data_IF_330174909634
#
_entry.id   IF_330174909634
#
_cell.length_a   1.000
_cell.length_b   1.000
_cell.length_c   1.000
_cell.angle_alpha   90.00
_cell.angle_beta   90.00
_cell.angle_gamma   90.00
#
_symmetry.space_group_name_H-M   'P 1'
#
loop_
_entity.id
_entity.type
_entity.pdbx_description
1 polymer ?
2 non-polymer ?
3 water ?
#
# COMPACT_ATOMS: atom_id res chain seq x y z
N UNK A 4 -23.00 -8.75 -21.56
CA UNK A 4 -23.63 -8.12 -22.77
C UNK A 4 -24.18 -6.71 -22.57
N UNK A 5 -24.92 -6.44 -21.49
CA UNK A 5 -25.24 -5.05 -21.17
C UNK A 5 -23.93 -4.29 -20.85
N UNK A 6 -23.11 -4.91 -20.01
CA UNK A 6 -21.87 -4.29 -19.51
C UNK A 6 -20.71 -4.46 -20.48
N UNK A 7 -19.71 -3.59 -20.36
CA UNK A 7 -18.51 -3.69 -21.17
C UNK A 7 -17.67 -4.91 -20.78
N UNK A 8 -17.00 -5.49 -21.77
CA UNK A 8 -16.13 -6.64 -21.57
C UNK A 8 -14.96 -6.39 -20.61
N UNK A 9 -14.47 -5.16 -20.52
CA UNK A 9 -13.38 -4.83 -19.62
C UNK A 9 -13.70 -5.17 -18.15
N UNK A 10 -14.97 -5.41 -17.85
CA UNK A 10 -15.37 -5.77 -16.49
C UNK A 10 -15.29 -7.28 -16.19
N UNK A 11 -14.98 -8.08 -17.22
CA UNK A 11 -14.90 -9.54 -17.07
C UNK A 11 -13.91 -9.95 -15.99
N UNK A 12 -14.38 -10.72 -15.01
CA UNK A 12 -13.51 -11.29 -13.99
C UNK A 12 -13.00 -10.36 -12.90
N UNK A 13 -13.45 -9.11 -12.85
CA UNK A 13 -12.96 -8.17 -11.85
C UNK A 13 -14.05 -7.69 -10.88
N UNK A 14 -15.23 -8.30 -10.95
CA UNK A 14 -16.35 -7.83 -10.14
C UNK A 14 -16.33 -8.31 -8.69
N UNK A 15 -15.59 -9.38 -8.41
CA UNK A 15 -15.56 -9.95 -7.07
C UNK A 15 -14.58 -9.24 -6.13
N UNK A 16 -15.09 -8.90 -4.93
CA UNK A 16 -14.30 -8.31 -3.86
C UNK A 16 -14.24 -9.27 -2.69
N UNK A 17 -13.08 -9.87 -2.45
CA UNK A 17 -12.93 -10.88 -1.40
C UNK A 17 -13.09 -10.27 -0.01
N UNK A 18 -13.09 -8.93 0.05
CA UNK A 18 -13.24 -8.17 1.28
C UNK A 18 -14.59 -8.42 1.96
N UNK A 19 -15.68 -8.19 1.21
CA UNK A 19 -17.04 -8.09 1.74
C UNK A 19 -17.39 -9.17 2.77
N UNK A 20 -17.22 -10.43 2.36
CA UNK A 20 -17.50 -11.60 3.19
C UNK A 20 -17.00 -11.45 4.64
N UNK A 21 -15.75 -10.99 4.79
CA UNK A 21 -15.11 -10.86 6.09
C UNK A 21 -15.60 -9.63 6.86
N UNK A 22 -15.74 -8.50 6.18
CA UNK A 22 -16.26 -7.27 6.79
C UNK A 22 -17.70 -7.49 7.31
N UNK A 23 -18.45 -8.32 6.59
CA UNK A 23 -19.80 -8.69 6.98
C UNK A 23 -19.78 -9.61 8.21
N UNK A 24 -18.89 -10.60 8.19
CA UNK A 24 -18.75 -11.54 9.31
C UNK A 24 -18.25 -10.86 10.59
N UNK A 25 -17.33 -9.91 10.42
CA UNK A 25 -16.78 -9.16 11.55
C UNK A 25 -17.84 -8.31 12.23
N UNK A 26 -18.75 -7.74 11.44
CA UNK A 26 -19.79 -6.83 11.93
C UNK A 26 -20.86 -7.52 12.78
N UNK A 27 -20.98 -8.84 12.62
CA UNK A 27 -21.97 -9.63 13.37
C UNK A 27 -21.35 -10.44 14.52
N UNK A 28 -20.23 -9.95 15.06
CA UNK A 28 -19.55 -10.58 16.19
C UNK A 28 -18.89 -9.52 17.05
N UNK A 29 -18.57 -9.87 18.31
CA UNK A 29 -17.77 -8.99 19.16
C UNK A 29 -16.31 -9.22 18.83
N UNK A 30 -15.67 -8.19 18.28
CA UNK A 30 -14.32 -8.33 17.74
C UNK A 30 -13.40 -7.18 18.07
N UNK A 31 -12.10 -7.47 18.08
CA UNK A 31 -11.08 -6.45 17.95
C UNK A 31 -10.66 -6.48 16.48
N UNK A 32 -10.86 -5.38 15.77
CA UNK A 32 -10.65 -5.39 14.32
C UNK A 32 -9.25 -4.97 13.90
N UNK A 33 -8.40 -5.95 13.67
CA UNK A 33 -7.03 -5.69 13.21
C UNK A 33 -6.87 -5.94 11.71
N UNK A 34 -8.02 -6.09 11.02
CA UNK A 34 -8.04 -6.26 9.59
C UNK A 34 -8.12 -4.94 8.86
N UNK A 35 -8.58 -3.91 9.56
CA UNK A 35 -8.74 -2.58 8.99
C UNK A 35 -7.40 -1.88 8.81
N UNK A 36 -7.13 -1.45 7.58
CA UNK A 36 -5.88 -0.82 7.21
C UNK A 36 -5.86 0.69 7.38
N UNK A 37 -6.39 1.18 8.50
CA UNK A 37 -6.37 2.60 8.81
C UNK A 37 -6.33 2.81 10.33
N UNK A 38 -5.80 3.95 10.78
CA UNK A 38 -5.74 4.28 12.22
C UNK A 38 -7.14 4.39 12.81
N UNK A 39 -7.30 3.94 14.05
CA UNK A 39 -8.55 4.18 14.78
C UNK A 39 -8.32 5.26 15.86
N UNK A 40 -7.40 6.16 15.56
CA UNK A 40 -7.13 7.31 16.41
C UNK A 40 -7.06 8.54 15.49
N UNK A 41 -7.09 9.76 16.04
CA UNK A 41 -7.15 10.94 15.20
C UNK A 41 -5.87 11.16 14.39
N UNK A 42 -5.95 11.88 13.26
CA UNK A 42 -4.74 12.37 12.60
C UNK A 42 -4.05 13.38 13.54
N UNK A 43 -2.82 13.81 13.26
CA UNK A 43 -2.15 14.80 14.11
C UNK A 43 -2.90 16.12 14.09
N UNK A 44 -2.84 16.88 15.20
CA UNK A 44 -3.52 18.15 15.35
C UNK A 44 -3.28 19.09 14.18
N UNK A 45 -2.03 19.21 13.73
CA UNK A 45 -1.76 20.11 12.60
C UNK A 45 -2.51 19.75 11.30
N UNK A 46 -2.79 18.47 11.10
CA UNK A 46 -3.45 18.01 9.87
C UNK A 46 -4.94 18.36 9.91
N UNK A 47 -5.60 17.98 11.01
CA UNK A 47 -7.01 18.31 11.25
C UNK A 47 -7.25 19.83 11.20
N UNK A 48 -6.36 20.58 11.85
CA UNK A 48 -6.45 22.04 11.84
C UNK A 48 -6.30 22.59 10.44
N UNK A 49 -5.40 21.98 9.64
CA UNK A 49 -5.21 22.39 8.25
C UNK A 49 -6.50 22.30 7.42
N UNK A 50 -7.25 21.22 7.62
CA UNK A 50 -8.54 21.03 6.95
C UNK A 50 -9.57 22.03 7.50
N UNK A 51 -9.58 22.20 8.83
CA UNK A 51 -10.45 23.19 9.48
C UNK A 51 -10.24 24.59 8.88
N UNK A 52 -8.97 24.95 8.66
CA UNK A 52 -8.60 26.22 8.05
C UNK A 52 -9.06 26.33 6.60
N UNK A 53 -9.02 25.22 5.88
CA UNK A 53 -9.39 25.20 4.46
C UNK A 53 -10.89 25.45 4.26
N UNK A 54 -11.72 24.96 5.18
CA UNK A 54 -13.17 25.13 5.09
C UNK A 54 -13.72 26.35 5.88
N UNK A 55 -12.81 27.19 6.40
CA UNK A 55 -13.19 28.44 7.05
C UNK A 55 -12.38 29.64 6.55
N UNK A 56 -11.62 29.44 5.48
CA UNK A 56 -10.78 30.49 4.93
C UNK A 56 -11.42 31.21 3.76
N UNK A 57 -10.62 31.51 2.75
CA UNK A 57 -11.10 32.09 1.50
C UNK A 57 -12.33 31.29 1.03
N UNK A 58 -13.48 31.97 0.94
CA UNK A 58 -14.71 31.30 0.51
C UNK A 58 -14.59 30.63 -0.88
N UNK A 59 -13.69 31.15 -1.72
CA UNK A 59 -13.50 30.62 -3.07
C UNK A 59 -12.83 29.24 -3.09
N UNK A 60 -12.31 28.80 -1.96
CA UNK A 60 -11.80 27.43 -1.86
C UNK A 60 -12.94 26.43 -1.97
N UNK A 61 -14.19 26.92 -1.92
CA UNK A 61 -15.35 26.05 -2.10
C UNK A 61 -15.63 25.76 -3.57
N UNK A 62 -14.96 26.50 -4.46
CA UNK A 62 -15.14 26.36 -5.89
C UNK A 62 -13.97 25.61 -6.55
N UNK A 63 -14.13 25.28 -7.82
CA UNK A 63 -13.16 24.46 -8.55
C UNK A 63 -11.77 25.04 -8.40
N UNK A 64 -10.77 24.18 -8.26
CA UNK A 64 -9.40 24.63 -8.46
C UNK A 64 -8.88 24.14 -9.81
N UNK A 65 -7.56 24.15 -9.99
CA UNK A 65 -6.94 23.76 -11.25
C UNK A 65 -7.01 22.26 -11.49
N UNK A 66 -7.22 21.91 -12.76
CA UNK A 66 -7.43 20.52 -13.17
C UNK A 66 -6.34 19.55 -12.69
N UNK A 67 -5.08 19.94 -12.83
CA UNK A 67 -4.00 19.00 -12.49
C UNK A 67 -3.49 19.15 -11.06
N UNK A 68 -4.12 20.04 -10.29
CA UNK A 68 -3.80 20.17 -8.88
C UNK A 68 -3.91 21.58 -8.34
N UNK A 69 -4.32 21.69 -7.08
CA UNK A 69 -4.37 22.94 -6.33
C UNK A 69 -2.94 23.47 -6.30
N UNK A 70 -2.65 24.60 -6.96
CA UNK A 70 -1.25 25.01 -7.17
C UNK A 70 -0.37 25.07 -5.90
N UNK A 71 -0.81 25.56 -4.74
CA UNK A 71 -0.01 25.43 -3.51
C UNK A 71 0.35 23.99 -3.14
N UNK A 72 -0.51 23.05 -3.51
CA UNK A 72 -0.21 21.64 -3.26
C UNK A 72 0.85 21.10 -4.21
N UNK A 73 0.69 21.35 -5.51
CA UNK A 73 1.69 20.86 -6.46
C UNK A 73 3.05 21.53 -6.23
N UNK A 74 3.02 22.79 -5.79
CA UNK A 74 4.22 23.54 -5.40
C UNK A 74 5.01 22.81 -4.32
N UNK A 75 4.39 22.56 -3.16
CA UNK A 75 5.08 21.88 -2.07
C UNK A 75 5.44 20.41 -2.41
N UNK A 76 4.61 19.76 -3.24
CA UNK A 76 4.95 18.41 -3.69
C UNK A 76 6.26 18.42 -4.49
N UNK A 77 6.31 19.31 -5.49
CA UNK A 77 7.46 19.40 -6.38
C UNK A 77 8.75 19.75 -5.60
N UNK A 78 8.62 20.65 -4.63
CA UNK A 78 9.75 21.14 -3.84
C UNK A 78 10.22 20.10 -2.82
N UNK A 79 9.30 19.60 -2.01
CA UNK A 79 9.63 18.65 -0.95
C UNK A 79 10.08 17.31 -1.54
N UNK A 80 9.29 16.76 -2.48
CA UNK A 80 9.68 15.49 -3.10
C UNK A 80 10.84 15.61 -4.07
N UNK A 81 10.99 16.78 -4.70
CA UNK A 81 12.18 17.11 -5.48
C UNK A 81 13.46 16.94 -4.67
N UNK A 82 13.44 17.41 -3.42
CA UNK A 82 14.59 17.28 -2.52
C UNK A 82 14.83 15.81 -2.12
N UNK A 83 13.75 15.11 -1.80
CA UNK A 83 13.82 13.72 -1.35
C UNK A 83 14.31 12.78 -2.43
N UNK A 84 14.01 13.09 -3.69
CA UNK A 84 14.37 12.24 -4.83
C UNK A 84 15.66 12.68 -5.51
N UNK A 85 16.21 13.82 -5.10
CA UNK A 85 17.31 14.45 -5.81
C UNK A 85 16.93 14.73 -7.26
N UNK A 86 15.75 15.31 -7.48
CA UNK A 86 15.27 15.54 -8.83
C UNK A 86 14.63 16.92 -8.95
N UNK A 87 14.83 17.58 -10.08
CA UNK A 87 14.13 18.83 -10.34
C UNK A 87 12.71 18.50 -10.82
N UNK A 88 11.72 18.89 -10.02
CA UNK A 88 10.32 18.62 -10.37
C UNK A 88 9.55 19.90 -10.66
N UNK A 89 9.01 19.97 -11.87
CA UNK A 89 8.11 21.06 -12.24
C UNK A 89 6.66 20.70 -11.86
N UNK A 90 6.00 21.54 -11.07
CA UNK A 90 4.60 21.29 -10.65
C UNK A 90 3.66 20.94 -11.80
N UNK A 91 3.68 21.70 -12.88
CA UNK A 91 2.73 21.56 -13.98
C UNK A 91 3.01 20.36 -14.90
N UNK A 92 4.28 20.05 -15.14
CA UNK A 92 4.66 18.97 -16.04
C UNK A 92 4.81 17.61 -15.33
N UNK A 93 5.13 17.62 -14.05
CA UNK A 93 5.62 16.43 -13.37
C UNK A 93 4.79 15.98 -12.17
N UNK A 94 3.76 16.72 -11.82
CA UNK A 94 2.93 16.40 -10.65
C UNK A 94 1.45 16.32 -11.08
N UNK A 95 0.76 15.27 -10.64
CA UNK A 95 -0.69 15.19 -10.84
C UNK A 95 -1.34 14.80 -9.53
N UNK A 96 -2.29 15.62 -9.06
CA UNK A 96 -3.05 15.27 -7.85
C UNK A 96 -4.22 14.36 -8.27
N UNK A 97 -4.45 13.30 -7.49
CA UNK A 97 -5.41 12.28 -7.81
C UNK A 97 -6.32 11.99 -6.60
N UNK A 98 -7.32 11.15 -6.82
CA UNK A 98 -8.21 10.74 -5.76
C UNK A 98 -7.53 9.60 -5.03
N UNK A 99 -6.58 9.97 -4.18
CA UNK A 99 -5.86 8.99 -3.40
C UNK A 99 -4.84 8.23 -4.21
N UNK A 100 -4.09 7.37 -3.54
CA UNK A 100 -3.20 6.42 -4.19
C UNK A 100 -3.97 5.49 -5.12
N UNK A 101 -5.20 5.10 -4.75
CA UNK A 101 -6.03 4.26 -5.64
C UNK A 101 -6.20 4.92 -6.99
N UNK A 102 -6.64 6.18 -7.00
CA UNK A 102 -6.93 6.92 -8.21
C UNK A 102 -5.67 7.12 -9.05
N UNK A 103 -4.55 7.35 -8.37
CA UNK A 103 -3.25 7.48 -9.05
C UNK A 103 -2.86 6.18 -9.75
N UNK A 104 -3.01 5.03 -9.07
CA UNK A 104 -2.75 3.76 -9.72
C UNK A 104 -3.64 3.60 -10.92
N UNK A 105 -4.92 3.90 -10.75
CA UNK A 105 -5.91 3.68 -11.82
C UNK A 105 -5.53 4.54 -13.01
N UNK A 106 -5.20 5.79 -12.74
CA UNK A 106 -4.81 6.73 -13.80
C UNK A 106 -3.60 6.21 -14.60
N UNK A 107 -2.61 5.66 -13.89
CA UNK A 107 -1.39 5.11 -14.51
C UNK A 107 -1.69 3.91 -15.40
N UNK A 108 -2.47 2.95 -14.89
CA UNK A 108 -2.88 1.80 -15.69
C UNK A 108 -3.67 2.17 -16.93
N UNK A 109 -4.62 3.10 -16.79
CA UNK A 109 -5.51 3.49 -17.89
C UNK A 109 -4.75 4.26 -18.97
N UNK A 110 -3.66 4.91 -18.56
CA UNK A 110 -2.83 5.71 -19.48
C UNK A 110 -1.90 4.84 -20.33
N UNK A 111 -1.36 3.78 -19.71
CA UNK A 111 -0.23 3.03 -20.26
C UNK A 111 -0.51 1.60 -20.67
N UNK A 112 -1.48 0.97 -20.03
CA UNK A 112 -1.73 -0.45 -20.26
C UNK A 112 -2.81 -0.64 -21.29
N UNK A 113 -2.49 -1.45 -22.29
CA UNK A 113 -3.35 -1.66 -23.44
C UNK A 113 -3.44 -3.16 -23.71
N UNK A 114 -4.40 -3.53 -24.55
CA UNK A 114 -4.61 -4.90 -24.98
C UNK A 114 -3.31 -5.64 -25.33
N UNK A 115 -3.05 -6.72 -24.62
CA UNK A 115 -1.87 -7.52 -24.88
C UNK A 115 -0.61 -7.12 -24.13
N UNK A 116 -0.57 -5.94 -23.53
CA UNK A 116 0.59 -5.56 -22.73
C UNK A 116 0.67 -6.41 -21.48
N UNK A 117 1.89 -6.74 -21.07
CA UNK A 117 2.11 -7.48 -19.85
C UNK A 117 2.49 -6.53 -18.73
N UNK A 118 2.03 -6.83 -17.51
CA UNK A 118 2.41 -6.03 -16.36
C UNK A 118 2.94 -7.00 -15.30
N UNK A 119 4.17 -6.76 -14.86
CA UNK A 119 4.77 -7.59 -13.82
C UNK A 119 4.30 -7.13 -12.45
N UNK A 120 3.75 -8.08 -11.71
CA UNK A 120 3.25 -7.83 -10.37
C UNK A 120 4.02 -8.71 -9.40
N UNK A 121 4.45 -8.12 -8.28
CA UNK A 121 5.26 -8.83 -7.28
C UNK A 121 4.36 -9.29 -6.13
N UNK A 122 4.30 -10.60 -5.91
CA UNK A 122 3.48 -11.16 -4.82
C UNK A 122 4.27 -11.20 -3.52
N UNK A 123 3.64 -10.92 -2.38
CA UNK A 123 2.22 -10.53 -2.29
C UNK A 123 1.99 -9.07 -2.75
N UNK A 124 0.90 -8.85 -3.48
CA UNK A 124 0.59 -7.54 -4.07
C UNK A 124 -0.68 -6.95 -3.50
N UNK A 125 -0.66 -5.64 -3.29
CA UNK A 125 -1.87 -4.88 -3.03
C UNK A 125 -2.91 -5.27 -4.08
N UNK A 126 -4.08 -5.72 -3.63
CA UNK A 126 -4.90 -6.59 -4.48
C UNK A 126 -5.41 -5.99 -5.78
N UNK A 127 -5.59 -4.67 -5.82
CA UNK A 127 -6.10 -3.98 -6.99
C UNK A 127 -5.18 -3.97 -8.22
N UNK A 128 -3.90 -4.27 -8.07
CA UNK A 128 -2.99 -4.21 -9.23
C UNK A 128 -3.45 -5.19 -10.33
N UNK A 129 -3.89 -6.37 -9.91
CA UNK A 129 -4.35 -7.37 -10.86
C UNK A 129 -5.61 -6.97 -11.66
N UNK A 130 -6.74 -6.66 -11.02
CA UNK A 130 -7.92 -6.24 -11.77
C UNK A 130 -7.74 -4.91 -12.53
N UNK A 131 -6.91 -3.99 -12.03
CA UNK A 131 -6.64 -2.75 -12.78
C UNK A 131 -5.92 -3.04 -14.10
N UNK A 132 -4.94 -3.95 -14.05
CA UNK A 132 -4.28 -4.47 -15.25
C UNK A 132 -5.31 -5.11 -16.20
N UNK A 133 -6.16 -5.97 -15.67
CA UNK A 133 -7.18 -6.66 -16.48
C UNK A 133 -8.18 -5.71 -17.14
N UNK A 134 -8.66 -4.73 -16.37
CA UNK A 134 -9.64 -3.79 -16.89
C UNK A 134 -9.05 -2.98 -18.04
N UNK A 135 -7.74 -2.73 -17.98
CA UNK A 135 -7.03 -2.03 -19.05
C UNK A 135 -6.62 -2.95 -20.24
N UNK A 136 -7.00 -4.22 -20.17
CA UNK A 136 -6.76 -5.15 -21.26
C UNK A 136 -5.40 -5.83 -21.17
N UNK A 137 -4.65 -5.54 -20.11
CA UNK A 137 -3.31 -6.07 -19.97
C UNK A 137 -3.31 -7.48 -19.40
N UNK A 138 -2.16 -8.13 -19.48
CA UNK A 138 -2.00 -9.48 -18.92
C UNK A 138 -1.06 -9.45 -17.71
N UNK A 139 -1.58 -9.74 -16.52
CA UNK A 139 -0.73 -9.76 -15.33
C UNK A 139 0.29 -10.90 -15.40
N UNK A 140 1.53 -10.61 -15.03
CA UNK A 140 2.60 -11.60 -14.95
C UNK A 140 3.14 -11.52 -13.53
N UNK A 141 3.14 -12.65 -12.84
CA UNK A 141 3.41 -12.68 -11.41
C UNK A 141 4.78 -13.24 -11.09
N UNK A 142 5.44 -12.62 -10.12
CA UNK A 142 6.69 -13.11 -9.58
C UNK A 142 6.55 -13.06 -8.07
N UNK A 143 7.03 -14.10 -7.39
CA UNK A 143 6.84 -14.21 -5.96
C UNK A 143 8.09 -13.87 -5.16
N UNK A 144 7.92 -13.02 -4.15
CA UNK A 144 8.90 -12.90 -3.09
C UNK A 144 8.89 -14.22 -2.32
N UNK A 145 10.07 -14.71 -1.97
CA UNK A 145 10.18 -16.00 -1.29
C UNK A 145 11.02 -15.89 -0.03
N UNK A 146 10.45 -16.31 1.11
CA UNK A 146 11.17 -16.29 2.38
C UNK A 146 12.42 -17.17 2.31
N UNK A 147 13.56 -16.64 2.75
CA UNK A 147 14.78 -17.40 2.88
C UNK A 147 14.67 -18.46 3.98
N UNK A 148 15.74 -19.20 4.24
CA UNK A 148 15.68 -20.32 5.21
C UNK A 148 15.40 -19.85 6.64
N UNK A 152 16.56 -19.20 14.78
CA UNK A 152 15.46 -18.37 15.25
C UNK A 152 14.09 -18.88 14.85
N UNK A 153 13.06 -18.25 15.38
CA UNK A 153 11.67 -18.64 15.09
C UNK A 153 10.91 -17.53 14.36
N UNK A 154 11.20 -16.28 14.69
CA UNK A 154 10.56 -15.12 14.06
C UNK A 154 11.15 -14.85 12.68
N UNK A 155 10.27 -14.65 11.71
CA UNK A 155 10.70 -14.29 10.37
C UNK A 155 10.99 -12.80 10.23
N UNK A 156 11.49 -12.42 9.06
CA UNK A 156 11.77 -11.02 8.75
C UNK A 156 11.46 -10.71 7.29
N UNK A 157 10.72 -9.62 7.07
CA UNK A 157 10.31 -9.20 5.73
C UNK A 157 11.49 -8.90 4.81
N UNK A 158 12.58 -8.41 5.39
CA UNK A 158 13.81 -8.18 4.63
C UNK A 158 14.33 -9.49 4.03
N UNK A 159 14.01 -10.61 4.67
CA UNK A 159 14.50 -11.89 4.17
C UNK A 159 13.63 -12.55 3.10
N UNK A 160 12.54 -11.88 2.71
CA UNK A 160 11.75 -12.35 1.58
C UNK A 160 12.42 -11.84 0.30
N UNK A 161 12.85 -12.77 -0.54
CA UNK A 161 13.78 -12.46 -1.62
C UNK A 161 13.12 -12.40 -2.99
N UNK A 162 13.60 -11.48 -3.81
CA UNK A 162 13.23 -11.40 -5.22
C UNK A 162 14.37 -12.05 -6.01
N UNK A 163 14.18 -13.30 -6.41
CA UNK A 163 15.18 -14.02 -7.19
C UNK A 163 15.50 -13.31 -8.52
N UNK A 164 16.76 -12.88 -8.69
CA UNK A 164 17.18 -12.17 -9.90
C UNK A 164 16.90 -12.94 -11.19
N UNK A 165 17.11 -14.26 -11.17
CA UNK A 165 16.88 -15.08 -12.35
C UNK A 165 15.37 -15.23 -12.64
N UNK A 166 14.57 -15.51 -11.62
CA UNK A 166 13.11 -15.59 -11.77
C UNK A 166 12.55 -14.28 -12.32
N UNK A 167 12.94 -13.16 -11.72
CA UNK A 167 12.49 -11.83 -12.17
C UNK A 167 12.87 -11.53 -13.63
N UNK A 168 14.14 -11.73 -13.98
CA UNK A 168 14.60 -11.46 -15.35
C UNK A 168 13.80 -12.26 -16.35
N UNK A 169 13.47 -13.49 -16.01
CA UNK A 169 12.69 -14.36 -16.88
C UNK A 169 11.24 -13.93 -17.14
N UNK A 170 10.70 -13.05 -16.31
CA UNK A 170 9.32 -12.57 -16.49
C UNK A 170 9.24 -11.51 -17.58
N UNK A 171 10.37 -10.86 -17.86
CA UNK A 171 10.43 -9.81 -18.86
C UNK A 171 10.37 -10.34 -20.30
N UNK A 172 9.44 -9.81 -21.09
CA UNK A 172 9.33 -10.15 -22.51
C UNK A 172 9.23 -8.88 -23.33
N UNK A 173 9.08 -9.04 -24.65
CA UNK A 173 8.86 -7.91 -25.54
C UNK A 173 7.50 -7.28 -25.31
N UNK A 174 6.60 -7.99 -24.61
CA UNK A 174 5.28 -7.47 -24.29
C UNK A 174 5.19 -6.72 -22.94
N UNK A 175 6.25 -6.79 -22.14
CA UNK A 175 6.27 -6.09 -20.84
C UNK A 175 6.12 -4.57 -21.02
N UNK A 176 5.03 -4.02 -20.48
CA UNK A 176 4.81 -2.56 -20.48
C UNK A 176 5.27 -1.90 -19.19
N UNK A 177 4.96 -2.55 -18.07
CA UNK A 177 5.20 -1.97 -16.76
C UNK A 177 5.52 -3.04 -15.74
N UNK A 178 6.24 -2.64 -14.71
CA UNK A 178 6.39 -3.44 -13.51
C UNK A 178 5.85 -2.60 -12.37
N UNK A 179 5.07 -3.22 -11.48
CA UNK A 179 4.50 -2.51 -10.35
C UNK A 179 5.32 -2.80 -9.10
N UNK A 180 5.95 -1.76 -8.56
CA UNK A 180 6.78 -1.93 -7.37
C UNK A 180 6.09 -1.26 -6.18
N UNK A 181 5.85 -2.02 -5.13
CA UNK A 181 5.20 -1.44 -3.95
C UNK A 181 6.19 -1.52 -2.80
N UNK A 182 6.69 -0.38 -2.34
CA UNK A 182 7.59 -0.36 -1.16
C UNK A 182 7.46 0.93 -0.37
N UNK A 183 7.33 0.83 0.96
CA UNK A 183 7.15 -0.45 1.68
C UNK A 183 5.91 -1.21 1.23
N UNK A 184 6.01 -2.55 1.28
CA UNK A 184 5.01 -3.46 0.72
C UNK A 184 3.85 -3.70 1.70
N UNK A 185 2.63 -3.63 1.16
CA UNK A 185 1.43 -4.14 1.81
C UNK A 185 1.08 -5.40 1.03
N UNK A 186 0.91 -6.57 1.68
CA UNK A 186 0.79 -6.76 3.13
C UNK A 186 2.05 -7.14 3.92
N UNK A 187 3.16 -7.40 3.25
CA UNK A 187 4.32 -8.03 3.91
C UNK A 187 5.12 -7.09 4.84
N UNK A 188 5.22 -5.81 4.46
CA UNK A 188 5.94 -4.84 5.26
C UNK A 188 7.42 -4.79 4.91
N UNK A 189 7.73 -5.27 3.72
CA UNK A 189 9.09 -5.34 3.22
C UNK A 189 9.51 -3.97 2.69
N UNK A 190 10.71 -3.53 3.07
CA UNK A 190 11.26 -2.30 2.53
C UNK A 190 12.39 -2.69 1.59
N UNK A 191 12.26 -2.31 0.31
CA UNK A 191 13.20 -2.77 -0.69
C UNK A 191 14.56 -2.09 -0.50
N UNK A 192 15.62 -2.90 -0.52
CA UNK A 192 16.97 -2.40 -0.30
C UNK A 192 17.44 -1.71 -1.58
N UNK A 193 18.54 -0.98 -1.49
CA UNK A 193 19.12 -0.34 -2.66
C UNK A 193 19.46 -1.34 -3.76
N UNK A 194 20.08 -2.46 -3.37
CA UNK A 194 20.47 -3.50 -4.32
C UNK A 194 19.26 -4.12 -5.05
N UNK A 195 18.18 -4.36 -4.31
CA UNK A 195 16.93 -4.87 -4.90
C UNK A 195 16.36 -3.90 -5.95
N UNK A 196 16.34 -2.62 -5.62
CA UNK A 196 15.87 -1.58 -6.53
C UNK A 196 16.74 -1.49 -7.78
N UNK A 197 18.05 -1.63 -7.59
CA UNK A 197 19.00 -1.64 -8.71
C UNK A 197 18.78 -2.83 -9.64
N UNK A 198 18.43 -3.98 -9.07
CA UNK A 198 18.04 -5.13 -9.87
C UNK A 198 16.81 -4.80 -10.71
N UNK A 199 15.80 -4.23 -10.07
CA UNK A 199 14.58 -3.83 -10.77
C UNK A 199 14.90 -2.78 -11.82
N UNK A 200 15.66 -1.77 -11.42
CA UNK A 200 16.05 -0.68 -12.31
C UNK A 200 16.79 -1.17 -13.56
N UNK A 201 17.78 -2.05 -13.37
CA UNK A 201 18.59 -2.47 -14.52
C UNK A 201 17.76 -3.26 -15.53
N UNK A 202 16.84 -4.10 -15.06
CA UNK A 202 15.95 -4.81 -15.99
C UNK A 202 14.98 -3.85 -16.68
N UNK A 203 14.42 -2.91 -15.93
CA UNK A 203 13.51 -1.92 -16.51
C UNK A 203 14.19 -1.12 -17.62
N UNK A 204 15.44 -0.70 -17.38
CA UNK A 204 16.24 0.01 -18.39
C UNK A 204 16.64 -0.88 -19.56
N UNK A 205 17.02 -2.13 -19.29
CA UNK A 205 17.38 -3.06 -20.35
C UNK A 205 16.22 -3.34 -21.29
N UNK A 206 15.04 -3.61 -20.73
CA UNK A 206 13.87 -3.97 -21.53
C UNK A 206 12.96 -2.81 -21.92
N UNK A 207 13.31 -1.58 -21.52
CA UNK A 207 12.50 -0.39 -21.80
C UNK A 207 11.09 -0.49 -21.20
N UNK A 208 11.05 -0.63 -19.88
CA UNK A 208 9.82 -0.86 -19.15
C UNK A 208 9.59 0.31 -18.18
N UNK A 209 8.33 0.69 -17.98
CA UNK A 209 7.99 1.72 -17.00
C UNK A 209 7.84 1.08 -15.62
N UNK A 210 8.40 1.69 -14.59
CA UNK A 210 8.21 1.22 -13.22
C UNK A 210 7.14 2.06 -12.53
N UNK A 211 6.00 1.44 -12.22
CA UNK A 211 4.96 2.14 -11.48
C UNK A 211 5.26 1.86 -10.03
N UNK A 212 5.68 2.89 -9.31
CA UNK A 212 6.11 2.67 -7.95
C UNK A 212 5.15 3.25 -6.91
N UNK A 213 4.60 2.35 -6.12
CA UNK A 213 3.61 2.68 -5.13
C UNK A 213 4.32 2.85 -3.78
N UNK A 214 4.47 4.09 -3.37
CA UNK A 214 5.27 4.48 -2.20
C UNK A 214 4.44 5.13 -1.09
N UNK A 215 3.17 4.72 -0.99
CA UNK A 215 2.25 5.31 0.00
C UNK A 215 2.73 5.19 1.46
N UNK A 216 3.42 4.10 1.79
CA UNK A 216 3.91 3.87 3.16
C UNK A 216 5.31 4.45 3.39
N UNK A 217 5.77 5.29 2.45
CA UNK A 217 7.09 5.92 2.49
C UNK A 217 7.60 6.29 3.89
N UNK A 218 6.71 6.86 4.73
CA UNK A 218 7.10 7.42 6.03
C UNK A 218 7.06 6.41 7.16
N UNK A 219 6.40 5.28 6.89
CA UNK A 219 6.24 4.23 7.87
C UNK A 219 7.37 3.23 7.69
N UNK A 220 8.55 3.56 8.20
CA UNK A 220 9.73 2.70 8.12
C UNK A 220 10.30 2.56 9.54
N UNK A 221 10.84 1.38 9.85
CA UNK A 221 11.23 1.07 11.23
C UNK A 221 12.67 0.56 11.35
N UNK A 222 13.15 0.43 12.60
CA UNK A 222 14.43 -0.23 12.89
C UNK A 222 15.58 0.35 12.06
N UNK A 223 15.56 1.65 11.83
CA UNK A 223 16.60 2.33 11.07
C UNK A 223 16.59 2.18 9.56
N UNK A 224 15.67 1.36 9.02
CA UNK A 224 15.62 1.13 7.59
C UNK A 224 15.27 2.39 6.84
N UNK A 225 15.83 2.54 5.64
CA UNK A 225 15.65 3.76 4.87
C UNK A 225 14.71 3.49 3.71
N UNK A 226 13.78 4.41 3.46
CA UNK A 226 12.96 4.33 2.25
C UNK A 226 13.78 4.89 1.11
N UNK A 227 13.97 4.10 0.07
CA UNK A 227 14.64 4.58 -1.13
C UNK A 227 13.64 4.51 -2.27
N UNK A 228 13.57 5.59 -3.05
CA UNK A 228 12.72 5.67 -4.23
C UNK A 228 13.51 5.29 -5.45
N UNK A 229 12.93 4.38 -6.23
CA UNK A 229 13.60 3.86 -7.40
C UNK A 229 13.79 4.97 -8.45
N UNK A 230 12.92 5.98 -8.43
CA UNK A 230 13.01 7.14 -9.33
C UNK A 230 14.25 8.01 -9.09
N UNK A 231 14.87 7.86 -7.92
CA UNK A 231 16.10 8.61 -7.61
C UNK A 231 17.37 7.94 -8.16
N UNK A 232 17.23 6.71 -8.67
CA UNK A 232 18.34 5.93 -9.22
C UNK A 232 18.72 6.45 -10.60
N UNK A 233 20.02 6.35 -10.96
CA UNK A 233 20.52 6.83 -12.25
C UNK A 233 19.66 6.35 -13.42
N UNK A 234 19.19 7.30 -14.21
CA UNK A 234 18.42 6.97 -15.41
C UNK A 234 16.96 6.53 -15.19
N UNK A 235 16.52 6.45 -13.94
CA UNK A 235 15.17 5.94 -13.65
C UNK A 235 14.03 6.97 -13.74
N UNK A 236 14.34 8.26 -13.50
CA UNK A 236 13.30 9.29 -13.49
C UNK A 236 12.52 9.27 -14.79
N UNK A 237 13.22 9.09 -15.91
CA UNK A 237 12.59 9.09 -17.22
C UNK A 237 11.70 7.87 -17.51
N UNK A 238 11.64 6.90 -16.59
CA UNK A 238 10.80 5.70 -16.80
C UNK A 238 10.03 5.24 -15.54
N UNK A 239 9.86 6.15 -14.58
CA UNK A 239 9.23 5.82 -13.32
C UNK A 239 8.03 6.73 -13.08
N UNK A 240 6.97 6.18 -12.49
CA UNK A 240 5.88 6.99 -11.96
C UNK A 240 5.83 6.70 -10.49
N UNK A 241 5.91 7.76 -9.67
CA UNK A 241 5.96 7.60 -8.23
C UNK A 241 4.66 8.03 -7.60
N UNK A 242 4.09 7.15 -6.79
CA UNK A 242 2.77 7.41 -6.24
C UNK A 242 2.82 7.59 -4.74
N UNK A 243 2.09 8.60 -4.26
CA UNK A 243 1.93 8.79 -2.83
C UNK A 243 0.48 9.01 -2.44
N UNK A 244 0.24 9.01 -1.13
CA UNK A 244 -1.09 9.15 -0.58
C UNK A 244 -1.05 10.00 0.66
N UNK A 245 -1.79 11.10 0.65
CA UNK A 245 -1.90 11.97 1.83
C UNK A 245 -2.48 11.22 3.04
N UNK A 246 -3.39 10.29 2.78
CA UNK A 246 -4.04 9.54 3.85
C UNK A 246 -3.14 8.62 4.65
N UNK A 247 -2.22 7.94 3.97
CA UNK A 247 -1.25 7.08 4.65
C UNK A 247 -0.10 7.95 5.22
N UNK A 248 0.08 9.13 4.65
CA UNK A 248 1.11 10.05 5.12
C UNK A 248 0.69 10.72 6.44
N UNK A 249 -0.55 11.23 6.49
CA UNK A 249 -1.00 12.00 7.64
C UNK A 249 -2.03 11.30 8.52
N UNK A 250 -2.14 9.97 8.37
CA UNK A 250 -3.09 9.16 9.15
C UNK A 250 -4.52 9.70 9.02
N UNK A 251 -4.92 9.98 7.77
CA UNK A 251 -6.22 10.55 7.47
C UNK A 251 -6.73 9.94 6.15
N UNK A 252 -6.99 8.64 6.19
CA UNK A 252 -7.29 7.88 4.98
C UNK A 252 -8.57 8.34 4.28
N UNK A 253 -9.46 9.01 5.02
CA UNK A 253 -10.72 9.50 4.46
C UNK A 253 -10.58 10.77 3.66
N UNK A 254 -9.39 11.37 3.66
CA UNK A 254 -9.15 12.55 2.84
C UNK A 254 -9.07 12.20 1.34
N UNK A 255 -8.53 11.01 1.04
CA UNK A 255 -8.45 10.46 -0.33
C UNK A 255 -7.82 11.45 -1.29
N UNK A 256 -6.63 11.94 -0.92
CA UNK A 256 -5.80 12.76 -1.79
C UNK A 256 -4.49 11.98 -2.03
N UNK A 257 -4.12 11.81 -3.29
CA UNK A 257 -2.86 11.19 -3.63
C UNK A 257 -2.24 12.00 -4.75
N UNK A 258 -1.14 11.49 -5.31
CA UNK A 258 -0.44 12.17 -6.38
C UNK A 258 0.44 11.20 -7.14
N UNK A 259 0.78 11.55 -8.37
CA UNK A 259 1.80 10.84 -9.14
C UNK A 259 2.85 11.86 -9.52
N UNK A 260 4.12 11.45 -9.39
CA UNK A 260 5.26 12.25 -9.86
C UNK A 260 5.94 11.52 -11.00
N UNK A 261 6.33 12.23 -12.06
CA UNK A 261 7.02 11.58 -13.16
C UNK A 261 7.41 12.52 -14.27
N UNK A 262 8.09 12.00 -15.29
CA UNK A 262 8.55 12.83 -16.41
C UNK A 262 7.41 13.22 -17.34
N UNK A 263 7.53 14.38 -17.97
CA UNK A 263 6.49 14.95 -18.82
C UNK A 263 5.99 14.03 -19.92
N UNK A 264 6.89 13.28 -20.57
CA UNK A 264 6.50 12.43 -21.70
C UNK A 264 5.60 11.27 -21.29
N UNK A 265 5.65 10.90 -20.02
CA UNK A 265 4.73 9.88 -19.49
C UNK A 265 3.51 10.58 -18.85
N UNK A 266 3.77 11.53 -17.97
CA UNK A 266 2.70 12.24 -17.25
C UNK A 266 1.59 12.84 -18.11
N UNK A 267 1.94 13.31 -19.30
CA UNK A 267 0.91 13.87 -20.19
C UNK A 267 -0.20 12.88 -20.54
N UNK A 268 0.10 11.58 -20.51
CA UNK A 268 -0.92 10.58 -20.80
C UNK A 268 -1.82 10.34 -19.59
N UNK A 269 -1.23 10.40 -18.39
CA UNK A 269 -1.99 10.43 -17.16
C UNK A 269 -2.92 11.65 -17.07
N UNK A 270 -2.42 12.81 -17.52
CA UNK A 270 -3.24 14.02 -17.59
C UNK A 270 -4.44 13.87 -18.53
N UNK A 271 -4.26 13.17 -19.65
CA UNK A 271 -5.35 12.88 -20.56
C UNK A 271 -6.44 12.03 -19.86
N UNK A 272 -6.01 10.99 -19.16
CA UNK A 272 -6.95 10.14 -18.42
C UNK A 272 -7.70 10.97 -17.36
N UNK A 273 -6.95 11.70 -16.54
CA UNK A 273 -7.50 12.59 -15.53
C UNK A 273 -8.57 13.55 -16.07
N UNK A 274 -8.24 14.22 -17.15
CA UNK A 274 -9.13 15.22 -17.74
C UNK A 274 -10.41 14.61 -18.35
N UNK A 275 -10.37 13.32 -18.63
CA UNK A 275 -11.51 12.62 -19.19
C UNK A 275 -12.18 11.66 -18.18
N UNK A 276 -11.83 11.80 -16.90
CA UNK A 276 -12.42 10.98 -15.85
C UNK A 276 -12.99 11.85 -14.72
N UNK A 277 -12.14 12.45 -13.90
CA UNK A 277 -12.62 13.30 -12.80
C UNK A 277 -12.50 14.82 -13.05
N UNK A 278 -11.56 15.19 -13.92
CA UNK A 278 -11.27 16.58 -14.27
C UNK A 278 -10.67 17.42 -13.13
N UNK A 279 -11.36 17.51 -11.98
CA UNK A 279 -10.79 18.17 -10.79
C UNK A 279 -10.78 17.24 -9.60
N UNK A 280 -9.83 17.48 -8.71
CA UNK A 280 -9.91 16.88 -7.38
C UNK A 280 -10.50 17.96 -6.47
N UNK A 281 -11.07 17.58 -5.33
CA UNK A 281 -11.67 18.55 -4.41
C UNK A 281 -10.64 19.59 -3.95
N UNK A 282 -11.07 20.84 -3.81
CA UNK A 282 -10.15 21.94 -3.51
C UNK A 282 -9.62 21.91 -2.08
N UNK A 283 -10.52 21.80 -1.12
CA UNK A 283 -10.20 22.08 0.27
C UNK A 283 -9.31 21.04 0.91
N UNK A 284 -9.59 19.76 0.64
CA UNK A 284 -8.69 18.70 1.08
C UNK A 284 -7.27 18.90 0.54
N UNK A 285 -7.16 19.33 -0.72
CA UNK A 285 -5.85 19.62 -1.32
C UNK A 285 -5.13 20.72 -0.53
N UNK A 286 -5.87 21.78 -0.17
CA UNK A 286 -5.35 22.88 0.65
C UNK A 286 -4.86 22.37 1.99
N UNK A 287 -5.62 21.47 2.60
CA UNK A 287 -5.24 20.89 3.88
C UNK A 287 -3.93 20.09 3.77
N UNK A 288 -3.81 19.33 2.68
CA UNK A 288 -2.62 18.51 2.45
C UNK A 288 -1.38 19.40 2.21
N UNK A 289 -1.56 20.47 1.46
CA UNK A 289 -0.48 21.42 1.18
C UNK A 289 0.07 22.02 2.48
N UNK A 290 -0.84 22.48 3.33
CA UNK A 290 -0.48 23.07 4.64
C UNK A 290 0.18 22.04 5.56
N UNK A 291 -0.29 20.80 5.51
CA UNK A 291 0.33 19.73 6.29
C UNK A 291 1.76 19.40 5.83
N UNK A 292 2.01 19.44 4.52
CA UNK A 292 3.35 19.20 3.99
C UNK A 292 4.30 20.37 4.28
N UNK A 293 3.79 21.59 4.22
CA UNK A 293 4.57 22.78 4.60
C UNK A 293 5.03 22.69 6.06
N UNK A 294 4.15 22.20 6.94
CA UNK A 294 4.49 21.97 8.33
C UNK A 294 5.62 20.93 8.47
N UNK A 295 5.49 19.82 7.75
CA UNK A 295 6.49 18.76 7.85
C UNK A 295 7.79 19.12 7.17
N UNK A 296 7.71 19.89 6.08
CA UNK A 296 8.92 20.39 5.43
C UNK A 296 9.67 21.36 6.34
N UNK A 297 8.93 22.22 7.06
CA UNK A 297 9.52 23.13 8.03
C UNK A 297 10.30 22.41 9.11
N UNK A 298 9.72 21.32 9.64
CA UNK A 298 10.27 20.57 10.76
C UNK A 298 11.04 19.30 10.34
N UNK A 299 11.43 19.22 9.08
CA UNK A 299 12.02 18.01 8.52
C UNK A 299 13.28 17.54 9.27
N UNK A 300 13.24 16.30 9.76
CA UNK A 300 14.32 15.66 10.52
C UNK A 300 14.36 16.04 12.01
N UNK A 301 13.54 17.02 12.40
CA UNK A 301 13.47 17.46 13.80
C UNK A 301 12.61 16.52 14.64
N UNK A 302 12.94 16.36 15.92
CA UNK A 302 12.22 15.46 16.83
C UNK A 302 10.74 15.76 17.04
N UNK A 303 10.30 16.98 16.77
CA UNK A 303 8.90 17.34 16.91
C UNK A 303 8.10 17.07 15.62
N UNK A 304 8.77 16.63 14.56
CA UNK A 304 8.09 16.36 13.29
C UNK A 304 7.28 15.08 13.39
N UNK A 305 6.15 15.04 12.69
CA UNK A 305 5.33 13.84 12.60
C UNK A 305 6.10 12.69 11.95
N UNK A 306 6.87 12.98 10.91
CA UNK A 306 7.61 11.94 10.19
C UNK A 306 8.73 11.31 11.03
N UNK A 307 9.09 11.95 12.15
CA UNK A 307 9.98 11.34 13.12
C UNK A 307 9.19 10.69 14.26
N UNK A 308 8.25 11.43 14.84
CA UNK A 308 7.49 10.95 15.99
C UNK A 308 6.63 9.74 15.69
N UNK A 309 5.90 9.79 14.58
CA UNK A 309 4.86 8.79 14.31
C UNK A 309 5.39 7.36 14.11
N UNK A 310 6.39 7.17 13.25
CA UNK A 310 7.01 5.85 13.07
C UNK A 310 7.56 5.25 14.37
N UNK A 311 8.10 6.09 15.24
CA UNK A 311 8.61 5.65 16.53
C UNK A 311 7.48 5.11 17.39
N UNK A 312 6.38 5.83 17.46
CA UNK A 312 5.20 5.38 18.20
C UNK A 312 4.65 4.07 17.61
N UNK A 313 4.59 4.00 16.28
CA UNK A 313 4.02 2.82 15.63
C UNK A 313 4.94 1.61 15.68
N UNK A 314 6.25 1.83 15.72
CA UNK A 314 7.21 0.75 15.95
C UNK A 314 6.94 0.06 17.29
N UNK A 315 6.59 0.85 18.32
CA UNK A 315 6.23 0.30 19.63
C UNK A 315 4.99 -0.55 19.52
N UNK A 316 4.00 -0.06 18.76
CA UNK A 316 2.76 -0.79 18.51
C UNK A 316 3.06 -2.11 17.80
N UNK A 317 3.93 -2.04 16.80
CA UNK A 317 4.40 -3.22 16.07
C UNK A 317 5.04 -4.24 17.03
N UNK A 318 5.98 -3.77 17.87
CA UNK A 318 6.68 -4.66 18.81
C UNK A 318 5.73 -5.31 19.79
N UNK A 319 4.79 -4.51 20.28
CA UNK A 319 3.76 -4.98 21.20
C UNK A 319 2.97 -6.10 20.54
N UNK A 320 2.48 -5.85 19.32
CA UNK A 320 1.73 -6.87 18.61
C UNK A 320 2.54 -8.14 18.34
N UNK A 321 3.80 -7.97 17.92
CA UNK A 321 4.67 -9.12 17.66
C UNK A 321 4.78 -10.01 18.90
N UNK A 322 5.02 -9.41 20.06
CA UNK A 322 5.14 -10.18 21.31
C UNK A 322 3.82 -10.85 21.66
N UNK A 323 2.73 -10.10 21.58
CA UNK A 323 1.39 -10.60 21.91
C UNK A 323 0.95 -11.79 21.06
N UNK A 324 1.09 -11.67 19.74
CA UNK A 324 0.67 -12.74 18.83
C UNK A 324 1.61 -13.94 18.91
N UNK A 325 2.91 -13.67 18.95
CA UNK A 325 3.95 -14.70 19.15
C UNK A 325 3.55 -15.63 20.29
N UNK A 326 2.84 -15.06 21.26
CA UNK A 326 2.52 -15.74 22.50
C UNK A 326 1.40 -16.78 22.42
N UNK A 327 0.70 -16.88 21.30
CA UNK A 327 -0.40 -17.85 21.17
C UNK A 327 -0.17 -18.84 20.01
N UNK A 328 1.07 -18.94 19.55
CA UNK A 328 1.40 -19.88 18.50
C UNK A 328 1.56 -19.26 17.11
N UNK A 329 1.09 -18.02 16.94
CA UNK A 329 1.23 -17.32 15.66
C UNK A 329 2.68 -16.93 15.47
N UNK A 330 3.18 -17.06 14.24
CA UNK A 330 4.58 -16.75 13.96
C UNK A 330 4.73 -15.45 13.16
N UNK A 331 4.92 -14.34 13.87
CA UNK A 331 5.06 -13.03 13.22
C UNK A 331 6.27 -12.95 12.32
N UNK A 332 6.06 -12.22 11.24
CA UNK A 332 7.11 -11.85 10.32
C UNK A 332 7.37 -10.38 10.54
N UNK A 333 8.55 -10.03 11.05
CA UNK A 333 8.80 -8.65 11.44
C UNK A 333 8.89 -7.79 10.20
N UNK A 334 7.99 -6.81 10.08
CA UNK A 334 8.01 -5.87 8.96
C UNK A 334 9.01 -4.75 9.22
N UNK A 335 9.60 -4.26 8.15
CA UNK A 335 10.49 -3.11 8.25
C UNK A 335 9.76 -1.80 7.93
N UNK A 336 8.53 -1.91 7.45
CA UNK A 336 7.73 -0.75 7.08
C UNK A 336 6.24 -1.06 6.98
N UNK A 337 5.44 -0.04 6.68
CA UNK A 337 3.99 -0.14 6.47
C UNK A 337 3.18 -0.27 7.78
N UNK A 338 1.86 -0.43 7.63
CA UNK A 338 0.93 -0.54 8.76
C UNK A 338 0.83 -1.97 9.26
N UNK A 339 1.47 -2.89 8.55
CA UNK A 339 1.06 -4.30 8.65
C UNK A 339 2.17 -5.27 9.05
N UNK A 340 1.75 -6.35 9.69
CA UNK A 340 2.62 -7.52 9.77
C UNK A 340 1.79 -8.73 9.37
N UNK A 341 2.47 -9.76 8.86
CA UNK A 341 1.80 -11.02 8.63
C UNK A 341 2.31 -12.06 9.64
N UNK A 342 1.44 -12.99 10.02
CA UNK A 342 1.86 -14.15 10.81
C UNK A 342 1.67 -15.44 10.06
N UNK A 343 2.68 -16.30 10.15
CA UNK A 343 2.59 -17.67 9.68
C UNK A 343 1.62 -18.44 10.58
N UNK A 344 0.64 -19.11 9.97
CA UNK A 344 -0.32 -19.92 10.72
C UNK A 344 -0.11 -21.42 10.45
N UNK A 345 1.08 -21.78 9.98
CA UNK A 345 1.35 -23.16 9.58
C UNK A 345 1.08 -24.15 10.71
N UNK A 346 1.54 -23.81 11.92
CA UNK A 346 1.32 -24.65 13.10
C UNK A 346 -0.16 -24.93 13.32
N UNK A 347 -0.99 -23.90 13.13
CA UNK A 347 -2.44 -24.06 13.18
C UNK A 347 -2.99 -24.96 12.06
N UNK A 348 -2.38 -24.89 10.87
CA UNK A 348 -2.81 -25.73 9.76
C UNK A 348 -2.50 -27.20 10.03
N UNK A 349 -1.42 -27.45 10.78
CA UNK A 349 -1.04 -28.79 11.18
C UNK A 349 -2.00 -29.38 12.21
N UNK A 350 -2.21 -28.66 13.32
CA UNK A 350 -3.08 -29.12 14.41
C UNK A 350 -4.57 -29.10 14.05
N UNK A 351 -4.96 -28.26 13.10
CA UNK A 351 -6.36 -28.00 12.81
C UNK A 351 -6.68 -27.93 11.31
N UNK A 352 -6.28 -28.95 10.54
CA UNK A 352 -6.36 -28.87 9.07
C UNK A 352 -7.78 -28.86 8.49
N UNK A 353 -8.73 -29.42 9.23
CA UNK A 353 -10.05 -29.71 8.67
C UNK A 353 -11.08 -28.63 8.98
N UNK A 354 -10.70 -27.36 8.79
CA UNK A 354 -11.61 -26.25 8.98
C UNK A 354 -12.69 -26.21 7.90
N UNK A 355 -13.92 -25.89 8.29
CA UNK A 355 -15.05 -25.80 7.35
C UNK A 355 -14.88 -24.67 6.32
N UNK A 356 -15.13 -24.99 5.06
CA UNK A 356 -15.13 -24.01 3.98
C UNK A 356 -15.48 -24.56 2.62
N UNK A 357 -15.53 -23.68 1.63
CA UNK A 357 -15.82 -24.06 0.25
C UNK A 357 -14.64 -24.82 -0.39
N UNK A 358 -14.91 -25.49 -1.50
CA UNK A 358 -13.87 -26.19 -2.27
C UNK A 358 -12.93 -25.18 -2.91
N UNK A 359 -11.64 -25.47 -2.89
CA UNK A 359 -10.59 -24.56 -3.37
C UNK A 359 -10.53 -23.26 -2.56
N UNK A 360 -11.15 -23.22 -1.39
CA UNK A 360 -11.01 -22.09 -0.47
C UNK A 360 -9.74 -22.28 0.35
N UNK A 361 -8.77 -21.39 0.18
CA UNK A 361 -7.49 -21.49 0.87
C UNK A 361 -7.66 -21.54 2.40
N UNK A 362 -6.76 -22.24 3.08
CA UNK A 362 -6.82 -22.40 4.53
C UNK A 362 -6.95 -21.08 5.29
N UNK A 363 -6.14 -20.08 4.91
CA UNK A 363 -6.11 -18.83 5.64
C UNK A 363 -7.47 -18.12 5.70
N UNK A 364 -8.22 -18.19 4.59
CA UNK A 364 -9.57 -17.64 4.55
C UNK A 364 -10.48 -18.36 5.56
N UNK A 365 -10.35 -19.68 5.62
CA UNK A 365 -11.12 -20.50 6.56
C UNK A 365 -10.69 -20.23 8.01
N UNK A 366 -9.38 -20.10 8.23
CA UNK A 366 -8.83 -19.77 9.54
C UNK A 366 -9.33 -18.43 10.07
N UNK A 367 -9.30 -17.40 9.22
CA UNK A 367 -9.72 -16.06 9.62
C UNK A 367 -11.19 -16.08 10.06
N UNK A 368 -12.03 -16.78 9.31
CA UNK A 368 -13.44 -16.94 9.65
C UNK A 368 -13.58 -17.62 11.02
N UNK A 369 -12.79 -18.67 11.24
CA UNK A 369 -12.74 -19.39 12.52
C UNK A 369 -12.33 -18.47 13.67
N UNK A 370 -11.24 -17.73 13.48
CA UNK A 370 -10.73 -16.79 14.49
C UNK A 370 -11.73 -15.68 14.82
N UNK A 371 -12.45 -15.18 13.82
CA UNK A 371 -13.43 -14.13 14.05
C UNK A 371 -14.58 -14.62 14.94
N UNK A 372 -15.08 -15.82 14.65
CA UNK A 372 -16.26 -16.37 15.34
C UNK A 372 -15.92 -16.83 16.74
N UNK A 373 -14.76 -17.46 16.90
CA UNK A 373 -14.39 -18.14 18.14
C UNK A 373 -13.45 -17.36 19.05
N UNK A 374 -12.62 -16.48 18.47
CA UNK A 374 -11.58 -15.79 19.24
C UNK A 374 -11.72 -14.27 19.30
N UNK A 375 -12.66 -13.71 18.55
CA UNK A 375 -12.92 -12.28 18.56
C UNK A 375 -11.83 -11.39 17.98
N UNK A 376 -11.02 -11.94 17.08
CA UNK A 376 -9.98 -11.17 16.39
C UNK A 376 -10.16 -11.24 14.87
N UNK A 377 -10.07 -10.08 14.22
CA UNK A 377 -10.11 -9.97 12.76
C UNK A 377 -8.69 -9.79 12.23
N UNK A 378 -8.31 -10.61 11.26
CA UNK A 378 -7.15 -10.33 10.42
C UNK A 378 -7.58 -10.55 8.97
N UNK A 379 -6.66 -10.33 8.03
CA UNK A 379 -6.96 -10.49 6.60
C UNK A 379 -6.19 -11.69 6.06
N UNK A 380 -6.87 -12.62 5.38
CA UNK A 380 -6.19 -13.76 4.76
C UNK A 380 -5.23 -13.28 3.67
N UNK A 381 -3.98 -13.72 3.70
CA UNK A 381 -2.96 -13.19 2.79
C UNK A 381 -3.11 -13.68 1.34
N UNK A 382 -3.84 -14.79 1.18
CA UNK A 382 -4.09 -15.39 -0.13
C UNK A 382 -4.84 -14.42 -1.06
N UNK A 383 -5.54 -13.43 -0.51
CA UNK A 383 -6.17 -12.42 -1.37
C UNK A 383 -5.14 -11.53 -2.10
N UNK A 384 -3.89 -11.54 -1.62
CA UNK A 384 -2.79 -10.79 -2.25
C UNK A 384 -1.92 -11.66 -3.16
N UNK A 385 -2.48 -12.80 -3.59
CA UNK A 385 -1.78 -13.74 -4.48
C UNK A 385 -2.65 -14.04 -5.70
N UNK A 386 -1.99 -14.34 -6.81
CA UNK A 386 -2.70 -14.83 -7.99
C UNK A 386 -3.37 -16.15 -7.60
N UNK A 387 -4.53 -16.42 -8.20
CA UNK A 387 -5.29 -17.62 -7.87
C UNK A 387 -4.40 -18.88 -7.90
N UNK A 388 -3.66 -19.15 -8.98
CA UNK A 388 -2.75 -20.31 -9.02
C UNK A 388 -1.80 -20.46 -7.83
N UNK A 389 -1.39 -19.35 -7.21
CA UNK A 389 -0.38 -19.40 -6.16
C UNK A 389 -0.98 -19.43 -4.76
N UNK A 390 -2.29 -19.28 -4.67
CA UNK A 390 -3.00 -19.27 -3.40
C UNK A 390 -2.93 -20.61 -2.66
N UNK A 391 -2.85 -21.72 -3.40
CA UNK A 391 -2.69 -23.05 -2.80
C UNK A 391 -1.45 -23.08 -1.93
N UNK A 392 -0.32 -22.70 -2.52
CA UNK A 392 0.97 -22.69 -1.83
C UNK A 392 1.06 -21.63 -0.72
N UNK A 393 0.59 -20.42 -0.99
CA UNK A 393 0.61 -19.32 -0.03
C UNK A 393 -0.73 -19.18 0.69
N UNK A 394 -1.08 -20.22 1.45
CA UNK A 394 -2.39 -20.30 2.11
C UNK A 394 -2.29 -20.27 3.63
N UNK A 395 -1.10 -19.97 4.15
CA UNK A 395 -0.84 -20.06 5.59
C UNK A 395 -0.30 -18.75 6.22
N UNK A 396 -0.76 -17.61 5.69
CA UNK A 396 -0.43 -16.33 6.30
C UNK A 396 -1.67 -15.49 6.49
N UNK A 397 -1.69 -14.70 7.56
CA UNK A 397 -2.75 -13.71 7.77
C UNK A 397 -2.14 -12.37 8.13
N UNK A 398 -2.83 -11.29 7.76
CA UNK A 398 -2.29 -9.95 7.92
C UNK A 398 -3.00 -9.21 9.04
N UNK A 399 -2.20 -8.62 9.95
CA UNK A 399 -2.71 -7.78 11.02
C UNK A 399 -2.26 -6.36 10.78
N UNK A 400 -3.05 -5.42 11.27
CA UNK A 400 -2.68 -4.02 11.28
C UNK A 400 -2.38 -3.58 12.71
N UNK A 401 -1.18 -3.03 12.94
CA UNK A 401 -0.78 -2.60 14.29
C UNK A 401 -0.92 -1.10 14.54
N UNK A 402 -1.31 -0.36 13.50
CA UNK A 402 -1.49 1.09 13.62
C UNK A 402 -2.86 1.37 14.28
N UNK A 403 -2.85 1.24 15.60
CA UNK A 403 -4.05 1.24 16.41
C UNK A 403 -3.82 1.99 17.72
N UNK A 404 -4.91 2.48 18.29
CA UNK A 404 -4.94 3.07 19.61
C UNK A 404 -4.45 2.07 20.67
N UNK A 405 -3.79 2.59 21.72
CA UNK A 405 -3.35 1.80 22.87
C UNK A 405 -4.47 0.90 23.43
N UNK A 406 -5.67 1.47 23.56
CA UNK A 406 -6.82 0.73 24.06
C UNK A 406 -7.22 -0.46 23.18
N UNK A 407 -7.04 -0.32 21.87
CA UNK A 407 -7.32 -1.42 20.92
C UNK A 407 -6.36 -2.58 21.14
N UNK A 408 -5.09 -2.26 21.34
CA UNK A 408 -4.07 -3.28 21.61
C UNK A 408 -4.28 -3.93 22.97
N UNK A 409 -4.76 -3.15 23.95
CA UNK A 409 -5.16 -3.71 25.24
C UNK A 409 -6.31 -4.71 25.07
N UNK A 410 -7.31 -4.34 24.25
CA UNK A 410 -8.43 -5.22 23.97
C UNK A 410 -7.99 -6.47 23.23
N UNK A 411 -7.04 -6.33 22.31
CA UNK A 411 -6.42 -7.46 21.62
C UNK A 411 -5.78 -8.42 22.63
N UNK A 412 -5.01 -7.87 23.57
CA UNK A 412 -4.36 -8.67 24.60
C UNK A 412 -5.35 -9.48 25.43
N UNK A 413 -6.47 -8.86 25.77
CA UNK A 413 -7.52 -9.56 26.48
C UNK A 413 -8.05 -10.75 25.70
N UNK A 414 -8.32 -10.54 24.40
CA UNK A 414 -8.75 -11.63 23.53
C UNK A 414 -7.72 -12.75 23.48
N UNK A 415 -6.44 -12.37 23.42
CA UNK A 415 -5.36 -13.33 23.32
C UNK A 415 -5.14 -14.13 24.61
N UNK A 416 -5.30 -13.46 25.75
CA UNK A 416 -5.20 -14.13 27.06
C UNK A 416 -6.31 -15.17 27.24
N UNK A 417 -7.53 -14.80 26.85
CA UNK A 417 -8.67 -15.72 26.87
C UNK A 417 -8.40 -16.93 25.97
N UNK A 418 -7.92 -16.68 24.76
CA UNK A 418 -7.53 -17.71 23.81
C UNK A 418 -6.50 -18.67 24.42
N UNK A 419 -5.49 -18.11 25.07
CA UNK A 419 -4.39 -18.87 25.67
C UNK A 419 -4.86 -19.96 26.63
N UNK A 420 -5.88 -19.64 27.43
CA UNK A 420 -6.60 -20.63 28.24
C UNK A 420 -7.22 -21.71 27.32
N UNK A 421 -6.48 -22.80 27.13
CA UNK A 421 -6.79 -23.86 26.17
C UNK A 421 -6.76 -23.36 24.72
#
# INVERSE_FOLDING_TARGET
MAKQLQARRLDGIDYNPWVEFVKLASEHDVVNLGQGFPDFPPPDFAVEAFQHAVSGDFMLNQYTKTFGYPPLTKILASFFGELLGQEIDPLRNVLVTVGGYGALFTAFQALVDEGDEVIIIEPFFDCYEPMTMMAGGRPVFVSLKPGPIQNGELGSSSNWQLDPMELAGKFTSRTKALVLNTPNNPLGKVFSREELELVASLCQQHDVVCITDEVYQWMVYDGHQHISIASLPGMWERTLTIGSAGKTFSATGWKVGWVLGPDHIMKHLRTVHQNSVFHCPTQSQAAVAESFEREQLLFRQPSSYFVQFPQAMQRCRDHMIRSLQSVGLKPLIPQGSYFLITDISDFKRKMPDLPGAVDEPYDRRFVKWMIKNKGLVAIPVSIFYSVPHQKHFDHYIRFCFVKDEATLQAMDEKLRKWKVEL
#
